data_IF_643703158706
#
_entry.id   IF_643703158706
#
_cell.length_a   1.000
_cell.length_b   1.000
_cell.length_c   1.000
_cell.angle_alpha   90.00
_cell.angle_beta   90.00
_cell.angle_gamma   90.00
#
_symmetry.space_group_name_H-M   'P 1'
#
loop_
_entity.id
_entity.type
_entity.pdbx_description
1 polymer ?
#
# COMPACT_ATOMS: atom_id res chain seq x y z
N UNK A 1 -44.91 -7.23 18.08
CA UNK A 1 -44.33 -5.84 17.34
C UNK A 1 -42.82 -5.70 17.55
N UNK A 2 -41.78 -5.37 16.44
CA UNK A 2 -40.39 -4.74 16.80
C UNK A 2 -40.23 -3.93 15.66
N UNK A 3 -39.83 -2.70 16.08
CA UNK A 3 -39.58 -1.17 15.62
C UNK A 3 -38.32 -1.12 14.35
N UNK A 4 -38.99 -1.20 12.66
CA UNK A 4 -38.10 -1.19 11.67
C UNK A 4 -38.13 0.81 11.77
N UNK A 5 -37.67 1.35 12.83
CA UNK A 5 -37.09 2.35 12.80
C UNK A 5 -36.06 2.98 11.40
N UNK A 6 -36.87 3.87 10.92
CA UNK A 6 -35.69 4.71 9.67
C UNK A 6 -34.76 5.14 9.86
N UNK A 7 -34.73 5.60 11.31
CA UNK A 7 -33.23 6.34 12.11
C UNK A 7 -32.08 5.07 12.40
N UNK A 8 -32.28 3.84 12.45
CA UNK A 8 -31.45 2.57 12.53
C UNK A 8 -31.20 2.50 11.35
N UNK A 9 -31.88 2.78 9.84
CA UNK A 9 -31.22 2.25 9.04
C UNK A 9 -30.09 3.13 8.47
N UNK A 10 -30.73 4.29 8.21
CA UNK A 10 -29.61 5.61 8.24
C UNK A 10 -28.74 5.66 9.10
N UNK A 11 -28.71 5.30 10.41
CA UNK A 11 -27.37 4.98 11.21
C UNK A 11 -26.40 3.94 10.81
N UNK A 12 -27.08 2.81 10.52
CA UNK A 12 -26.11 2.31 9.62
C UNK A 12 -25.64 2.08 8.27
N UNK A 13 -26.07 2.73 7.45
CA UNK A 13 -25.44 3.40 6.35
C UNK A 13 -24.67 4.56 6.37
N UNK A 14 -24.92 5.30 7.21
CA UNK A 14 -23.90 6.33 6.98
C UNK A 14 -23.06 5.84 7.84
N UNK A 15 -22.92 4.92 9.11
CA UNK A 15 -21.42 3.95 9.48
C UNK A 15 -20.76 3.44 8.46
N UNK A 16 -21.31 2.57 7.32
CA UNK A 16 -20.68 2.37 6.39
C UNK A 16 -20.06 3.25 5.50
N UNK A 17 -20.68 4.39 5.46
CA UNK A 17 -20.31 5.05 4.66
C UNK A 17 -19.30 6.01 4.88
N UNK A 18 -19.20 6.27 6.63
CA UNK A 18 -18.42 6.78 7.53
C UNK A 18 -16.60 6.46 7.41
N UNK A 19 -17.22 4.57 7.43
CA UNK A 19 -15.92 3.90 7.15
C UNK A 19 -15.13 3.69 5.86
N UNK A 20 -15.73 3.47 4.60
CA UNK A 20 -15.56 3.95 3.81
C UNK A 20 -14.95 5.23 3.21
N UNK A 21 -15.30 6.21 3.40
CA UNK A 21 -14.27 7.36 3.45
C UNK A 21 -13.47 7.37 4.86
N UNK A 22 -13.29 6.67 5.71
CA UNK A 22 -12.11 6.39 6.38
C UNK A 22 -11.01 6.03 5.51
N UNK A 23 -11.27 5.16 5.17
CA UNK A 23 -10.39 3.99 4.64
C UNK A 23 -9.60 4.74 3.67
N UNK A 24 -10.70 5.56 2.77
CA UNK A 24 -10.16 6.70 1.30
C UNK A 24 -8.95 7.66 1.81
N UNK A 25 -9.74 8.44 2.94
CA UNK A 25 -8.83 9.35 3.50
C UNK A 25 -7.74 9.23 4.18
N UNK A 26 -7.28 8.03 4.79
CA UNK A 26 -6.12 6.74 5.14
C UNK A 26 -4.91 6.78 3.57
N UNK A 27 -5.49 6.17 2.78
CA UNK A 27 -5.03 5.87 1.67
C UNK A 27 -4.43 6.99 0.93
N UNK A 28 -5.58 8.57 0.84
CA UNK A 28 -4.89 9.58 0.30
C UNK A 28 -3.57 10.10 1.25
N UNK A 29 -3.93 10.19 2.42
CA UNK A 29 -3.19 10.91 3.53
C UNK A 29 -1.29 9.92 3.35
N UNK A 30 -1.62 8.85 3.14
CA UNK A 30 -0.54 8.20 2.83
C UNK A 30 0.19 8.86 1.80
N UNK A 31 -0.53 8.88 0.60
CA UNK A 31 -0.03 9.49 -0.54
C UNK A 31 0.53 11.13 -0.44
N UNK A 32 -0.14 11.64 0.73
CA UNK A 32 0.89 13.01 1.14
C UNK A 32 2.04 12.55 1.61
N UNK A 33 1.48 12.22 2.48
CA UNK A 33 2.96 11.88 3.49
C UNK A 33 4.35 11.47 3.20
N UNK A 34 3.86 10.93 1.71
CA UNK A 34 5.20 10.37 1.21
C UNK A 34 5.59 11.24 0.38
N UNK A 35 4.78 11.77 -0.65
CA UNK A 35 5.40 12.97 -1.59
C UNK A 35 5.74 14.19 -0.90
N UNK A 36 5.56 14.71 0.53
CA UNK A 36 5.61 15.45 1.31
C UNK A 36 7.21 15.40 1.79
N UNK A 37 7.18 13.97 2.05
CA UNK A 37 8.87 14.02 2.35
C UNK A 37 10.08 14.74 1.62
N UNK A 38 9.92 14.76 0.07
CA UNK A 38 10.71 15.15 -0.83
C UNK A 38 10.52 16.85 -0.91
N UNK A 39 9.81 17.40 -0.09
CA UNK A 39 9.26 19.09 0.60
C UNK A 39 7.80 18.76 -0.04
N UNK A 40 7.62 20.31 1.10
CA UNK A 40 6.12 20.17 1.60
C UNK A 40 5.67 21.15 0.39
N UNK A 41 6.37 21.78 -0.22
CA UNK A 41 5.81 23.03 -1.76
C UNK A 41 5.38 22.03 -2.85
N UNK A 42 4.29 22.60 -3.04
CA UNK A 42 3.71 21.94 -4.03
C UNK A 42 3.69 22.63 -5.10
N UNK A 43 4.91 23.81 -5.50
CA UNK A 43 4.85 24.10 -6.45
C UNK A 43 6.26 23.21 -6.89
N UNK A 44 6.99 23.59 -6.12
CA UNK A 44 8.37 22.39 -6.19
C UNK A 44 8.18 20.99 -6.03
N UNK A 45 7.49 20.61 -6.52
CA UNK A 45 6.92 19.00 -5.71
C UNK A 45 5.71 18.47 -6.46
N UNK A 46 6.27 17.79 -7.97
CA UNK A 46 4.99 17.29 -8.73
C UNK A 46 3.83 16.23 -8.14
N UNK A 47 4.65 15.56 -7.81
CA UNK A 47 4.33 14.34 -6.44
C UNK A 47 2.85 14.57 -5.01
N UNK A 48 3.20 15.41 -4.78
CA UNK A 48 2.77 16.37 -3.77
C UNK A 48 1.77 17.30 -4.02
N UNK A 49 1.66 17.62 -5.40
CA UNK A 49 0.69 17.82 -6.05
C UNK A 49 -0.64 17.78 -6.67
N UNK A 50 0.18 16.10 -7.29
CA UNK A 50 -1.17 15.28 -7.66
C UNK A 50 -1.46 14.24 -6.35
N UNK A 51 -1.08 14.42 -5.45
CA UNK A 51 -1.72 13.65 -4.23
C UNK A 51 -2.68 14.66 -3.72
N UNK A 52 -2.26 16.11 -3.44
CA UNK A 52 -3.06 17.20 -3.12
C UNK A 52 -4.85 17.67 -3.91
N UNK A 53 -4.18 16.89 -5.19
CA UNK A 53 -5.72 16.70 -6.86
C UNK A 53 -6.50 16.02 -5.79
N UNK A 54 -5.99 14.50 -5.54
CA UNK A 54 -6.93 13.57 -4.85
C UNK A 54 -7.05 13.72 -3.67
N UNK A 55 -7.02 13.92 -3.10
CA UNK A 55 -7.25 14.76 -1.87
C UNK A 55 -8.48 15.61 -1.73
N UNK A 56 -8.34 16.33 -2.46
CA UNK A 56 -9.66 17.66 -3.04
C UNK A 56 -10.78 16.57 -4.03
N UNK A 57 -10.44 15.95 -4.90
CA UNK A 57 -11.08 14.88 -5.42
C UNK A 57 -12.14 14.30 -4.63
N UNK A 58 -11.80 13.98 -3.33
CA UNK A 58 -12.15 13.09 -2.38
C UNK A 58 -13.17 13.72 -0.98
N UNK A 59 -12.79 15.11 -1.34
CA UNK A 59 -13.16 15.84 -0.21
C UNK A 59 -12.69 16.32 1.20
N UNK A 60 -11.48 15.79 1.09
CA UNK A 60 -10.85 15.58 2.59
C UNK A 60 -10.37 17.20 2.86
N UNK A 61 -11.47 16.42 4.07
CA UNK A 61 -11.03 17.83 4.89
C UNK A 61 -9.13 18.61 5.27
N UNK A 62 -9.21 20.20 5.11
CA UNK A 62 -7.98 20.41 5.48
C UNK A 62 -6.95 19.81 6.07
N UNK A 63 -7.47 20.01 7.17
CA UNK A 63 -7.22 19.78 9.12
C UNK A 63 -6.29 18.25 8.55
N UNK A 64 -6.60 17.12 7.71
CA UNK A 64 -6.13 16.12 7.66
C UNK A 64 -4.84 15.90 6.31
N UNK A 65 -5.52 17.02 5.68
CA UNK A 65 -4.12 17.68 4.54
C UNK A 65 -3.05 18.23 5.67
N UNK A 66 -3.14 18.85 6.28
CA UNK A 66 -2.50 19.85 6.92
C UNK A 66 -1.40 18.85 7.92
N UNK A 67 -2.05 17.47 8.27
CA UNK A 67 -1.49 16.97 9.09
C UNK A 67 -0.79 16.12 8.97
N UNK A 68 -1.25 15.68 7.47
CA UNK A 68 -0.29 14.76 6.96
C UNK A 68 1.22 15.17 6.18
N UNK A 69 1.28 16.84 5.86
CA UNK A 69 2.10 17.58 5.39
C UNK A 69 3.30 17.81 6.86
N UNK A 70 2.36 18.17 7.80
CA UNK A 70 3.22 18.09 8.82
C UNK A 70 4.13 16.56 9.21
N UNK A 71 3.56 15.95 9.67
CA UNK A 71 3.63 14.62 10.25
C UNK A 71 4.92 13.89 8.61
N UNK A 72 4.89 14.68 7.68
CA UNK A 72 6.13 14.27 6.93
C UNK A 72 7.07 15.09 7.24
N UNK A 73 7.02 16.30 7.89
CA UNK A 73 8.03 17.33 8.20
C UNK A 73 9.09 16.78 9.04
N UNK A 74 8.17 16.11 10.20
CA UNK A 74 8.64 15.70 11.49
C UNK A 74 9.82 14.12 11.51
N UNK A 75 9.20 13.51 10.94
CA UNK A 75 9.57 12.16 10.30
C UNK A 75 11.31 12.55 9.53
N UNK A 76 12.49 12.31 9.83
CA UNK A 76 13.43 11.62 9.13
C UNK A 76 13.75 10.08 9.06
N UNK A 77 13.83 9.51 7.42
CA UNK A 77 13.60 8.43 7.64
C UNK A 77 14.49 7.69 6.57
N UNK A 78 14.85 6.60 5.90
CA UNK A 78 15.45 6.17 4.99
C UNK A 78 14.66 5.51 4.05
N UNK A 79 14.67 5.50 2.85
CA UNK A 79 13.78 4.44 2.28
C UNK A 79 14.30 3.34 1.49
N UNK A 80 13.92 2.18 2.16
CA UNK A 80 14.28 0.84 1.26
C UNK A 80 13.09 -0.35 0.79
N UNK A 81 13.80 -0.94 -0.06
CA UNK A 81 13.18 -2.10 -1.02
C UNK A 81 13.31 -3.51 0.28
N UNK A 82 12.20 -3.77 0.77
CA UNK A 82 12.79 -5.33 1.45
C UNK A 82 12.08 -6.07 -0.04
N UNK A 83 12.59 -7.20 -0.06
CA UNK A 83 12.43 -8.80 -1.02
C UNK A 83 11.79 -9.71 -0.05
N UNK A 84 10.76 -10.35 -0.41
CA UNK A 84 10.15 -12.09 0.50
C UNK A 84 9.59 -12.50 -0.70
N UNK A 85 9.18 -13.70 -0.16
CA UNK A 85 8.22 -14.67 -0.43
C UNK A 85 7.42 -14.96 -0.16
N UNK A 86 6.18 -14.80 -0.51
CA UNK A 86 4.60 -15.29 0.54
C UNK A 86 4.57 -16.91 -0.36
N UNK A 87 3.60 -18.17 -0.15
CA UNK A 87 3.08 -19.44 -0.35
C UNK A 87 3.76 -19.52 -1.47
N UNK A 88 4.39 -20.78 -2.29
CA UNK A 88 4.73 -21.43 -3.44
C UNK A 88 5.49 -20.23 -3.88
N UNK A 89 6.19 -19.51 -3.27
CA UNK A 89 7.29 -18.86 -4.13
C UNK A 89 6.75 -17.18 -4.54
N UNK A 90 6.07 -17.16 -4.19
CA UNK A 90 5.28 -15.33 -4.56
C UNK A 90 6.19 -14.43 -4.43
N UNK A 91 6.67 -14.01 -5.36
CA UNK A 91 7.75 -12.82 -4.96
C UNK A 91 6.19 -11.63 -4.38
N UNK A 92 8.07 -10.88 -3.31
CA UNK A 92 6.79 -10.06 -2.90
C UNK A 92 7.95 -8.40 -2.64
N UNK A 93 7.88 -7.77 -3.02
CA UNK A 93 8.45 -6.42 -3.11
C UNK A 93 7.67 -5.53 -1.77
N UNK A 94 8.64 -4.57 -1.12
CA UNK A 94 8.14 -3.99 -0.28
C UNK A 94 8.91 -2.62 0.37
N UNK A 95 8.13 -1.56 -0.27
CA UNK A 95 8.74 -0.61 -0.15
C UNK A 95 8.08 0.44 1.27
N UNK A 96 9.53 0.80 1.93
CA UNK A 96 9.25 1.03 3.02
C UNK A 96 10.14 2.72 3.28
N UNK A 97 9.53 3.26 3.98
CA UNK A 97 10.09 4.63 4.55
C UNK A 97 9.91 4.78 6.44
N UNK A 98 10.86 4.52 6.79
CA UNK A 98 11.07 4.17 8.65
C UNK A 98 12.42 5.34 9.15
N UNK A 99 12.35 5.54 9.91
CA UNK A 99 13.70 6.16 10.99
C UNK A 99 14.07 5.39 11.91
N UNK A 100 13.61 3.77 11.82
CA UNK A 100 13.83 2.59 12.88
C UNK A 100 14.12 1.33 12.34
N UNK A 101 14.62 1.25 10.98
CA UNK A 101 15.40 0.09 10.11
C UNK A 101 14.99 -1.49 11.21
N UNK A 102 15.34 -1.22 12.26
CA UNK A 102 15.41 -2.59 13.10
C UNK A 102 13.61 -2.88 13.51
N UNK A 103 13.07 -1.94 13.78
CA UNK A 103 11.70 -2.19 13.93
C UNK A 103 11.10 -2.58 12.86
N UNK A 104 11.04 -2.32 11.58
CA UNK A 104 10.43 -2.39 10.59
C UNK A 104 10.79 -3.34 9.94
N UNK A 105 11.72 -3.81 9.90
CA UNK A 105 12.31 -5.57 9.32
C UNK A 105 11.48 -6.48 10.48
N UNK A 106 11.20 -6.20 11.70
CA UNK A 106 10.74 -7.26 12.74
C UNK A 106 9.27 -7.61 12.21
N UNK A 107 8.35 -5.91 11.96
CA UNK A 107 7.27 -6.14 11.39
C UNK A 107 7.11 -6.32 10.44
N UNK A 108 7.86 -6.45 9.28
CA UNK A 108 7.85 -7.16 7.96
C UNK A 108 7.77 -8.50 8.04
N UNK A 109 9.00 -8.92 9.06
CA UNK A 109 9.48 -9.98 8.88
C UNK A 109 8.06 -10.95 9.32
N UNK A 110 7.66 -10.45 10.87
CA UNK A 110 6.55 -10.98 11.14
C UNK A 110 5.22 -11.50 10.51
N UNK A 111 5.05 -10.34 9.57
CA UNK A 111 3.76 -10.54 8.68
C UNK A 111 4.16 -11.77 7.84
N UNK A 112 5.41 -11.68 7.31
CA UNK A 112 5.44 -12.41 5.82
C UNK A 112 5.62 -14.03 6.69
N UNK A 113 6.00 -14.50 7.84
CA UNK A 113 6.22 -15.30 8.16
C UNK A 113 4.82 -15.78 8.84
N UNK A 114 3.74 -15.37 9.35
CA UNK A 114 2.73 -15.14 9.84
C UNK A 114 1.81 -16.09 8.60
N UNK A 115 1.97 -15.91 7.72
CA UNK A 115 1.16 -16.46 6.52
C UNK A 115 1.77 -17.64 5.61
N UNK A 116 3.04 -18.02 6.04
CA UNK A 116 3.35 -19.25 5.23
C UNK A 116 5.03 -18.64 4.48
N UNK A 117 5.11 -17.30 4.37
CA UNK A 117 6.31 -16.72 3.54
C UNK A 117 7.35 -16.49 4.46
N UNK A 118 8.38 -15.00 3.99
CA UNK A 118 9.82 -15.22 4.74
C UNK A 118 10.55 -14.11 3.83
N UNK A 119 10.82 -13.58 4.81
CA UNK A 119 11.83 -12.14 4.11
C UNK A 119 13.02 -12.74 3.56
N UNK A 120 13.59 -12.39 2.34
CA UNK A 120 14.53 -12.88 1.17
C UNK A 120 15.83 -11.71 1.89
N UNK A 121 16.78 -12.21 1.52
CA UNK A 121 18.10 -11.13 1.05
C UNK A 121 17.64 -9.88 0.04
N UNK A 122 18.89 -9.09 -1.01
CA UNK A 122 18.44 -7.97 -1.87
C UNK A 122 18.90 -8.84 -3.05
N UNK A 123 17.99 -8.79 -3.99
CA UNK A 123 18.07 -9.05 -5.16
C UNK A 123 17.65 -10.62 -5.03
N UNK A 124 16.60 -11.34 -4.43
CA UNK A 124 16.10 -12.47 -4.20
C UNK A 124 14.85 -12.81 -4.79
N UNK A 125 14.23 -11.62 -5.00
CA UNK A 125 12.89 -11.72 -5.53
C UNK A 125 12.75 -10.53 -6.67
N UNK A 126 13.31 -9.45 -6.96
CA UNK A 126 13.59 -8.33 -7.64
C UNK A 126 13.50 -8.90 -9.35
N UNK A 127 14.31 -9.96 -9.46
CA UNK A 127 14.42 -10.75 -10.68
C UNK A 127 12.96 -10.73 -11.25
N UNK A 128 11.83 -11.49 -10.55
CA UNK A 128 10.48 -11.76 -10.63
C UNK A 128 10.00 -10.22 -11.57
N UNK A 129 10.61 -8.80 -11.18
CA UNK A 129 9.73 -7.93 -11.44
C UNK A 129 10.29 -6.71 -12.46
N UNK A 130 9.64 -6.31 -13.30
CA UNK A 130 10.03 -5.21 -14.20
C UNK A 130 9.90 -3.84 -13.55
N UNK A 131 11.02 -2.95 -13.36
CA UNK A 131 11.28 -1.80 -13.07
C UNK A 131 10.40 -1.19 -14.01
N UNK A 132 9.45 0.09 -13.93
CA UNK A 132 9.08 1.00 -14.59
C UNK A 132 9.45 2.43 -14.48
N UNK A 133 10.71 2.36 -15.35
CA UNK A 133 10.99 4.21 -14.88
C UNK A 133 10.23 4.84 -16.20
N UNK A 134 9.82 5.93 -15.98
CA UNK A 134 10.41 7.05 -14.60
C UNK A 134 10.46 6.53 -13.41
N UNK A 135 8.57 6.23 -13.00
CA UNK A 135 7.43 5.79 -12.16
C UNK A 135 8.45 5.61 -10.92
N UNK A 136 9.49 4.82 -10.92
CA UNK A 136 9.67 3.94 -10.19
C UNK A 136 8.51 2.43 -9.33
N UNK A 137 8.27 1.89 -10.08
CA UNK A 137 7.04 1.14 -10.25
C UNK A 137 7.08 -0.10 -10.66
N UNK A 138 7.19 -1.21 -9.95
CA UNK A 138 7.24 -2.66 -10.37
C UNK A 138 5.81 -3.30 -10.93
N UNK A 139 6.43 -3.92 -12.65
CA UNK A 139 5.45 -4.84 -12.91
C UNK A 139 5.87 -6.19 -12.83
N UNK A 140 4.83 -7.24 -12.83
CA UNK A 140 5.49 -8.56 -12.83
C UNK A 140 5.88 -9.39 -14.20
N UNK A 141 7.06 -9.81 -14.05
CA UNK A 141 7.78 -9.95 -15.25
C UNK A 141 7.79 -11.50 -15.40
N UNK A 142 7.18 -12.32 -14.31
CA UNK A 142 7.20 -13.46 -14.56
C UNK A 142 6.06 -13.97 -14.02
N UNK A 143 5.10 -14.90 -14.53
CA UNK A 143 3.59 -15.49 -13.81
C UNK A 143 3.90 -16.97 -13.43
N UNK A 144 3.94 -16.94 -12.27
CA UNK A 144 3.87 -18.19 -11.52
C UNK A 144 2.41 -18.42 -11.67
N UNK A 145 2.10 -20.39 -11.62
CA UNK A 145 0.75 -20.62 -11.24
C UNK A 145 1.06 -20.78 -10.21
N UNK A 146 -0.05 -20.44 -9.17
CA UNK A 146 -0.45 -20.29 -7.82
C UNK A 146 -1.81 -20.94 -7.37
N UNK A 147 -1.85 -21.61 -6.47
CA UNK A 147 -3.07 -22.30 -5.89
C UNK A 147 -3.58 -21.41 -5.25
N UNK A 148 -5.14 -21.63 -5.45
CA UNK A 148 -6.31 -20.45 -4.83
C UNK A 148 -5.78 -20.66 -3.07
N UNK A 149 -5.34 -21.46 -2.37
CA UNK A 149 -4.98 -21.26 -0.88
C UNK A 149 -3.63 -20.58 -0.68
N UNK A 150 -2.97 -20.30 -1.71
CA UNK A 150 -1.81 -19.45 -1.66
C UNK A 150 -1.61 -17.92 -1.76
N UNK A 151 -2.66 -17.94 -3.20
CA UNK A 151 -3.35 -17.01 -3.59
C UNK A 151 -4.15 -16.09 -2.48
N UNK A 152 -4.94 -16.36 -1.72
CA UNK A 152 -5.68 -16.07 -0.48
C UNK A 152 -4.50 -15.67 0.72
N UNK A 153 -3.89 -17.10 0.92
CA UNK A 153 -2.77 -16.49 2.35
C UNK A 153 -1.97 -15.11 1.48
N UNK A 154 -1.56 -14.92 0.30
CA UNK A 154 -1.04 -13.53 -0.32
C UNK A 154 -1.66 -12.44 -0.14
N UNK A 155 -3.21 -12.57 -0.62
CA UNK A 155 -3.97 -11.31 -0.03
C UNK A 155 -3.78 -10.77 1.18
N UNK A 156 -3.93 -11.99 2.40
CA UNK A 156 -3.74 -11.67 3.80
C UNK A 156 -2.18 -10.86 4.16
N UNK A 157 -1.43 -11.75 3.42
CA UNK A 157 -0.01 -11.10 3.55
C UNK A 157 0.43 -9.24 3.17
N UNK A 158 -0.57 -8.54 2.02
CA UNK A 158 -0.35 -8.16 1.61
C UNK A 158 -1.17 -6.79 2.62
N UNK A 159 -2.47 -7.36 2.76
CA UNK A 159 -3.16 -6.34 3.71
C UNK A 159 -2.72 -5.95 5.16
N UNK A 160 -1.91 -6.88 5.82
CA UNK A 160 -1.36 -7.17 6.91
C UNK A 160 -0.19 -5.92 6.54
N UNK A 161 0.61 -6.06 5.50
CA UNK A 161 1.83 -5.21 5.35
C UNK A 161 1.48 -3.89 4.84
N UNK A 162 0.10 -3.38 4.02
CA UNK A 162 -0.11 -2.20 4.24
C UNK A 162 -0.82 -1.45 5.42
N UNK A 163 -1.16 -1.79 6.24
CA UNK A 163 -1.49 -1.61 7.81
C UNK A 163 -0.15 -1.17 8.20
N UNK A 164 1.18 -1.92 8.01
CA UNK A 164 2.38 -1.49 8.60
C UNK A 164 2.79 0.12 8.26
N UNK A 165 2.67 1.37 9.62
CA UNK A 165 2.89 2.38 9.52
C UNK A 165 4.02 2.77 8.29
N UNK A 166 4.99 2.37 8.54
CA UNK A 166 6.27 2.64 7.36
C UNK A 166 6.19 1.84 5.88
N UNK A 167 5.48 0.69 5.76
CA UNK A 167 5.24 0.39 4.52
C UNK A 167 4.64 1.48 3.46
N UNK A 168 5.39 1.41 2.58
CA UNK A 168 4.16 2.25 1.35
C UNK A 168 4.10 1.85 0.47
N UNK A 169 4.32 0.86 -0.10
CA UNK A 169 3.91 0.28 -1.17
C UNK A 169 4.55 -1.56 -1.18
N UNK A 170 3.39 -2.21 -1.42
CA UNK A 170 3.40 -3.97 -1.44
C UNK A 170 3.25 -4.05 -3.39
N UNK A 171 4.09 -4.89 -4.15
CA UNK A 171 4.37 -5.66 -4.95
C UNK A 171 4.35 -6.86 -4.59
N UNK A 172 3.36 -7.85 -5.84
CA UNK A 172 3.30 -9.35 -5.85
C UNK A 172 3.71 -9.85 -6.95
N UNK A 173 4.66 -10.42 -7.28
CA UNK A 173 4.38 -11.53 -8.36
C UNK A 173 3.18 -12.37 -9.10
N UNK A 174 1.92 -12.25 -8.05
CA UNK A 174 0.46 -12.38 -8.75
C UNK A 174 0.00 -11.68 -9.65
N UNK A 175 -0.17 -12.00 -10.53
CA UNK A 175 -1.04 -10.68 -11.35
C UNK A 175 -2.31 -10.48 -11.06
N UNK A 176 -2.40 -8.97 -11.16
CA UNK A 176 -3.54 -8.67 -11.27
C UNK A 176 -4.80 -8.63 -12.64
N UNK A 177 -5.97 -8.54 -12.35
CA UNK A 177 -7.22 -9.00 -13.10
C UNK A 177 -6.35 -8.35 -14.60
N UNK A 178 -5.96 -7.03 -14.92
CA UNK A 178 -6.23 -6.22 -15.34
C UNK A 178 -5.20 -6.74 -16.26
N UNK A 179 -3.69 -7.28 -15.67
CA UNK A 179 -2.49 -7.90 -16.56
C UNK A 179 -2.39 -8.84 -17.05
N UNK A 180 -3.61 -9.89 -16.51
CA UNK A 180 -4.00 -11.36 -17.08
C UNK A 180 -4.68 -11.06 -18.44
N UNK A 181 -4.83 -10.00 -18.64
CA UNK A 181 -5.51 -9.57 -20.03
C UNK A 181 -4.76 -9.70 -21.14
N UNK A 182 -3.42 -8.69 -21.06
CA UNK A 182 -2.27 -7.86 -22.04
C UNK A 182 -1.49 -9.12 -22.17
N UNK A 183 -1.30 -10.34 -21.70
CA UNK A 183 -0.56 -12.02 -21.67
C UNK A 183 -1.29 -12.46 -22.80
N UNK A 184 -2.04 -12.48 -23.10
CA UNK A 184 -3.41 -13.10 -23.82
C UNK A 184 -3.18 -12.43 -25.58
N UNK A 185 -2.33 -11.50 -25.35
CA UNK A 185 -2.50 -10.56 -27.11
C UNK A 185 -0.87 -10.25 -27.35
N UNK A 186 0.18 -11.12 -26.67
CA UNK A 186 1.38 -10.76 -27.27
C UNK A 186 1.48 -12.19 -27.85
#
# INVERSE_FOLDING_TARGET
MAGHNKWSKIKRQKAVNDTEKGRIFGEVGKMIRVAARKGTDPEQNTELRSALEKAKKVNMPKKNIDRALKSAAEKSGEEMLYEGFGPEGVGILIKVYTDNTNRTVGEVRQVLSGHGGSLGTNGSAQWMFETITPLQEYRVAIQMPVSADAQEKCEQIIAELEELDDVEQVWTSIPSEEEATDSKHA
#
